data_IF_905646532039
#
_entry.id   IF_905646532039
#
_cell.length_a   1.000
_cell.length_b   1.000
_cell.length_c   1.000
_cell.angle_alpha   90.00
_cell.angle_beta   90.00
_cell.angle_gamma   90.00
#
_symmetry.space_group_name_H-M   'P 1'
#
loop_
_entity.id
_entity.type
_entity.pdbx_description
1 polymer ?
#
# COMPACT_ATOMS: atom_id res chain seq x y z
N UNK A 1 0.87 0.97 -24.09
CA UNK A 1 0.56 0.09 -24.92
C UNK A 1 0.35 -0.91 -23.52
N UNK A 2 -0.69 -1.52 -22.98
CA UNK A 2 -0.50 -2.45 -21.74
C UNK A 2 0.07 -3.51 -22.41
N UNK A 3 1.39 -4.39 -21.12
CA UNK A 3 2.25 -5.39 -21.59
C UNK A 3 0.94 -6.66 -21.80
N UNK A 4 1.27 -7.12 -22.60
CA UNK A 4 0.53 -8.90 -22.77
C UNK A 4 0.23 -9.30 -22.04
N UNK A 5 1.20 -9.38 -20.91
CA UNK A 5 1.05 -10.57 -20.19
C UNK A 5 -0.33 -10.21 -18.64
N UNK A 6 -0.25 -8.69 -19.21
CA UNK A 6 -1.69 -8.10 -18.03
C UNK A 6 -2.83 -7.25 -19.16
N UNK A 7 -2.83 -7.93 -19.80
CA UNK A 7 -3.76 -7.89 -20.96
C UNK A 7 -5.29 -8.99 -20.18
N UNK A 8 -6.84 -8.32 -19.98
CA UNK A 8 -7.94 -8.82 -19.84
C UNK A 8 -8.79 -8.90 -20.78
N UNK A 9 -8.25 -8.38 -22.17
CA UNK A 9 -9.19 -8.25 -23.56
C UNK A 9 -10.08 -9.84 -23.73
N UNK A 10 -11.49 -9.35 -23.93
CA UNK A 10 -12.29 -10.47 -24.53
C UNK A 10 -12.63 -11.72 -23.15
N UNK A 11 -11.89 -11.13 -21.48
CA UNK A 11 -12.79 -11.57 -20.45
C UNK A 11 -13.66 -10.72 -19.79
N UNK A 12 -14.30 -11.73 -18.98
CA UNK A 12 -15.38 -11.08 -18.01
C UNK A 12 -15.23 -11.12 -16.70
N UNK A 13 -14.87 -10.16 -15.82
CA UNK A 13 -14.88 -9.93 -14.76
C UNK A 13 -16.26 -9.88 -13.67
N UNK A 14 -16.19 -10.15 -12.81
CA UNK A 14 -17.28 -10.01 -11.84
C UNK A 14 -16.41 -9.29 -10.94
N UNK A 15 -16.82 -8.21 -9.61
CA UNK A 15 -16.58 -7.64 -8.59
C UNK A 15 -17.11 -7.09 -7.64
N UNK A 16 -16.81 -8.02 -7.13
CA UNK A 16 -18.06 -7.97 -5.60
C UNK A 16 -17.47 -6.65 -4.64
N UNK A 17 -18.41 -5.90 -4.36
CA UNK A 17 -18.21 -5.16 -3.17
C UNK A 17 -17.34 -3.59 -4.22
N UNK A 18 -17.92 -3.75 -5.44
CA UNK A 18 -17.43 -2.61 -5.84
C UNK A 18 -17.75 -0.98 -6.35
N UNK A 19 -18.52 -0.75 -4.93
CA UNK A 19 -19.42 0.47 -5.14
C UNK A 19 -17.67 1.33 -4.30
N UNK A 20 -17.14 0.25 -3.37
CA UNK A 20 -16.24 1.48 -2.79
C UNK A 20 -14.80 0.54 -2.95
N UNK A 21 -13.54 1.56 -2.36
CA UNK A 21 -12.26 0.81 -1.84
C UNK A 21 -11.10 0.32 -2.93
N UNK A 22 -11.31 -0.80 -2.78
CA UNK A 22 -10.10 -1.63 -2.78
C UNK A 22 -11.17 -2.76 -3.95
N UNK A 23 -12.61 -2.64 -4.08
CA UNK A 23 -13.24 -3.19 -5.27
C UNK A 23 -13.88 -2.22 -6.21
N UNK A 24 -13.91 -1.14 -6.04
CA UNK A 24 -13.79 0.09 -7.11
C UNK A 24 -12.74 -0.04 -7.60
N UNK A 25 -11.33 0.52 -7.02
CA UNK A 25 -10.18 0.52 -7.58
C UNK A 25 -9.93 -0.80 -8.86
N UNK A 26 -10.44 -2.47 -8.21
CA UNK A 26 -10.32 -3.12 -9.09
C UNK A 26 -11.03 -3.43 -10.05
N UNK A 27 -12.24 -2.93 -10.20
CA UNK A 27 -13.25 -2.76 -11.52
C UNK A 27 -12.31 -2.21 -12.71
N UNK A 28 -11.96 -0.51 -12.01
CA UNK A 28 -11.49 0.09 -12.95
C UNK A 28 -10.12 -0.14 -13.88
N UNK A 29 -9.17 -0.98 -12.92
CA UNK A 29 -8.52 -1.50 -13.20
C UNK A 29 -8.01 -2.62 -14.53
N UNK A 30 -9.53 -3.37 -14.33
CA UNK A 30 -9.53 -4.77 -15.17
C UNK A 30 -10.56 -3.80 -16.37
N UNK A 31 -11.21 -2.86 -16.23
CA UNK A 31 -11.57 -2.61 -17.10
C UNK A 31 -10.24 -2.00 -17.92
N UNK A 32 -9.31 -0.94 -17.47
CA UNK A 32 -8.41 -0.61 -18.27
C UNK A 32 -7.52 -1.27 -18.82
N UNK A 33 -7.48 -2.74 -18.48
CA UNK A 33 -6.67 -4.21 -18.50
C UNK A 33 -7.68 -4.71 -20.30
N UNK A 34 -8.84 -4.08 -20.72
CA UNK A 34 -9.75 -4.49 -21.37
C UNK A 34 -10.99 -5.48 -20.80
N UNK A 35 -11.07 -6.00 -19.63
CA UNK A 35 -12.20 -6.80 -19.65
C UNK A 35 -12.90 -6.10 -19.28
N UNK A 36 -14.71 -7.03 -19.48
CA UNK A 36 -16.28 -6.57 -19.30
C UNK A 36 -16.15 -6.66 -18.06
N UNK A 37 -16.47 -5.78 -17.14
CA UNK A 37 -16.85 -5.80 -15.83
C UNK A 37 -18.26 -5.47 -14.84
N UNK A 38 -18.51 -6.38 -14.52
CA UNK A 38 -19.59 -6.63 -13.61
C UNK A 38 -19.48 -5.76 -12.18
N UNK A 39 -20.10 -4.45 -11.74
CA UNK A 39 -19.69 -4.11 -11.02
C UNK A 39 -20.67 -4.07 -9.71
N UNK A 40 -20.45 -5.42 -8.80
CA UNK A 40 -21.85 -5.69 -7.81
C UNK A 40 -21.49 -5.50 -6.45
N UNK A 41 -22.30 -5.17 -5.80
CA UNK A 41 -22.69 -4.37 -4.47
C UNK A 41 -23.69 -4.36 -3.99
N UNK A 42 -24.03 -4.20 -2.77
CA UNK A 42 -25.51 -3.83 -1.87
C UNK A 42 -25.43 -2.59 -2.16
N UNK A 43 -24.76 -1.58 -2.09
CA UNK A 43 -24.77 -0.16 -2.59
C UNK A 43 -24.82 -0.17 -4.08
N UNK A 44 -25.95 -0.52 -4.41
CA UNK A 44 -26.50 0.00 -5.91
C UNK A 44 -25.91 1.33 -6.01
N UNK A 45 -26.34 2.40 -5.82
CA UNK A 45 -25.47 3.77 -6.33
C UNK A 45 -24.26 3.75 -6.23
N UNK A 46 -23.42 3.19 -5.68
CA UNK A 46 -21.85 3.45 -5.33
C UNK A 46 -21.85 2.34 -6.86
N UNK A 47 -22.10 1.04 -7.03
CA UNK A 47 -21.59 -0.29 -8.30
C UNK A 47 -22.19 0.57 -9.44
N UNK A 48 -23.64 1.74 -9.55
CA UNK A 48 -23.94 2.60 -10.94
C UNK A 48 -22.77 3.40 -10.90
N UNK A 49 -21.73 4.51 -9.91
CA UNK A 49 -21.20 5.27 -10.59
C UNK A 49 -19.72 4.44 -10.63
N UNK A 50 -19.89 3.60 -10.06
CA UNK A 50 -17.90 2.67 -11.14
C UNK A 50 -18.46 2.49 -12.28
N UNK A 51 -19.51 1.73 -12.39
CA UNK A 51 -19.61 1.21 -13.94
C UNK A 51 -19.99 2.43 -14.57
N UNK A 52 -20.61 3.63 -14.71
CA UNK A 52 -20.42 4.92 -14.95
C UNK A 52 -19.26 5.48 -15.80
N UNK A 53 -18.31 5.01 -14.44
CA UNK A 53 -16.95 5.58 -14.74
C UNK A 53 -16.12 4.64 -15.55
N UNK A 54 -16.24 3.37 -15.68
CA UNK A 54 -15.65 2.81 -16.22
C UNK A 54 -15.76 3.00 -17.93
N UNK A 55 -17.44 3.19 -18.43
CA UNK A 55 -17.80 3.60 -19.29
C UNK A 55 -17.73 4.97 -20.04
N UNK A 56 -17.29 5.93 -19.22
CA UNK A 56 -16.75 7.01 -19.56
C UNK A 56 -16.02 6.84 -20.38
N UNK A 57 -14.81 5.88 -19.53
CA UNK A 57 -12.88 5.00 -20.27
C UNK A 57 -13.91 4.87 -21.38
N UNK A 58 -14.65 4.30 -21.94
CA UNK A 58 -14.98 3.76 -23.29
C UNK A 58 -14.73 1.96 -23.06
N UNK A 59 -14.91 1.60 -21.59
CA UNK A 59 -14.94 0.01 -21.39
C UNK A 59 -16.17 -0.44 -20.99
N UNK A 60 -16.50 -1.59 -20.96
CA UNK A 60 -18.01 -2.00 -20.83
C UNK A 60 -17.85 -2.42 -19.41
N UNK A 61 -19.31 -2.23 -18.55
CA UNK A 61 -19.72 -2.24 -17.26
C UNK A 61 -20.97 -2.84 -17.67
N UNK A 62 -21.10 -3.71 -16.07
CA UNK A 62 -22.63 -3.73 -15.69
C UNK A 62 -22.85 -3.59 -14.26
N UNK A 63 -23.71 -2.57 -13.77
CA UNK A 63 -23.88 -2.79 -11.80
C UNK A 63 -24.54 -3.50 -12.13
N UNK A 64 -24.57 -4.20 -10.90
CA UNK A 64 -25.53 -5.27 -10.20
C UNK A 64 -25.81 -4.75 -8.52
N UNK A 65 -27.41 -4.83 -7.80
CA UNK A 65 -26.93 -4.92 -7.15
C UNK A 65 -27.58 -6.40 -6.43
N UNK A 66 -26.13 -6.61 -5.24
CA UNK A 66 -26.19 -7.82 -5.10
C UNK A 66 -25.99 -8.14 -3.21
N UNK A 67 -27.05 -8.39 -2.82
CA UNK A 67 -26.67 -9.22 -1.53
C UNK A 67 -25.95 -10.89 -1.51
N UNK A 68 -25.05 -10.41 -1.39
CA UNK A 68 -24.25 -11.83 -1.00
C UNK A 68 -24.25 -12.59 0.13
N UNK A 69 -25.29 -12.34 1.34
CA UNK A 69 -26.00 -13.50 1.96
C UNK A 69 -27.19 -14.00 1.70
N UNK A 70 -27.63 -13.60 0.15
CA UNK A 70 -28.70 -14.37 0.17
C UNK A 70 -27.82 -15.44 -1.32
N UNK A 71 -28.17 -16.92 -1.56
CA UNK A 71 -27.77 -17.19 -2.34
C UNK A 71 -28.57 -16.89 -3.79
N UNK A 72 -30.09 -16.99 -3.92
CA UNK A 72 -30.50 -16.74 -4.98
C UNK A 72 -29.91 -15.31 -5.65
N UNK A 73 -29.59 -13.92 -4.70
CA UNK A 73 -29.38 -12.97 -5.26
C UNK A 73 -27.56 -13.26 -5.91
N UNK A 74 -27.14 -14.34 -5.36
CA UNK A 74 -25.73 -14.77 -5.83
C UNK A 74 -25.72 -15.23 -7.11
N UNK A 75 -26.62 -16.10 -7.22
CA UNK A 75 -26.94 -16.84 -8.23
C UNK A 75 -27.30 -15.42 -9.54
N UNK A 76 -28.00 -15.04 -9.06
CA UNK A 76 -28.86 -14.00 -10.21
C UNK A 76 -27.79 -13.13 -11.05
N UNK A 77 -26.97 -12.28 -9.71
CA UNK A 77 -25.77 -11.58 -10.14
C UNK A 77 -24.83 -12.25 -11.42
N UNK A 78 -24.59 -13.65 -10.96
CA UNK A 78 -23.56 -14.25 -11.96
C UNK A 78 -24.36 -14.76 -13.11
N UNK A 79 -25.86 -14.92 -13.60
CA UNK A 79 -26.50 -15.09 -14.67
C UNK A 79 -26.86 -13.70 -15.31
N UNK A 80 -27.07 -12.49 -14.68
CA UNK A 80 -27.11 -11.57 -15.23
C UNK A 80 -25.40 -11.02 -15.84
N UNK A 81 -24.47 -11.83 -15.93
CA UNK A 81 -22.90 -11.39 -15.83
C UNK A 81 -22.57 -11.99 -17.38
N UNK A 82 -23.33 -13.24 -17.41
CA UNK A 82 -23.25 -14.17 -18.35
C UNK A 82 -24.26 -13.80 -19.55
N UNK A 83 -25.43 -13.73 -19.10
CA UNK A 83 -26.22 -13.02 -20.23
C UNK A 83 -26.04 -12.01 -20.68
N UNK A 84 -25.31 -10.74 -20.45
CA UNK A 84 -24.75 -9.76 -20.78
C UNK A 84 -23.16 -9.76 -21.68
N UNK A 85 -22.41 -10.55 -21.22
CA UNK A 85 -21.00 -10.22 -21.56
C UNK A 85 -20.90 -12.15 -22.16
N UNK A 86 -21.59 -13.02 -22.27
CA UNK A 86 -21.15 -14.37 -22.63
C UNK A 86 -20.57 -15.28 -21.93
N UNK A 87 -19.35 -14.73 -21.28
CA UNK A 87 -19.02 -15.71 -20.41
C UNK A 87 -18.57 -14.93 -18.82
N UNK A 88 -17.69 -15.93 -18.58
CA UNK A 88 -16.84 -15.43 -17.24
C UNK A 88 -15.78 -16.26 -16.78
N UNK A 89 -14.80 -15.32 -16.52
CA UNK A 89 -13.48 -15.82 -16.55
C UNK A 89 -12.85 -15.36 -14.84
N UNK A 90 -13.38 -14.27 -14.64
CA UNK A 90 -13.14 -13.78 -12.95
C UNK A 90 -13.68 -13.48 -12.33
N UNK A 91 -13.73 -13.94 -10.85
CA UNK A 91 -14.37 -13.62 -10.15
C UNK A 91 -13.54 -13.06 -8.96
N UNK A 92 -13.96 -11.68 -8.60
CA UNK A 92 -12.95 -11.06 -7.26
C UNK A 92 -14.42 -10.79 -6.11
N UNK A 93 -13.95 -11.10 -4.98
CA UNK A 93 -14.73 -10.94 -3.74
C UNK A 93 -13.64 -10.71 -2.57
N UNK A 94 -14.46 -8.97 -2.69
CA UNK A 94 -14.00 -7.88 -2.13
C UNK A 94 -14.79 -7.14 -1.38
N UNK A 95 -16.07 -7.34 -1.00
CA UNK A 95 -17.20 -7.82 -0.16
C UNK A 95 -16.54 -8.17 1.60
N UNK A 96 -17.02 -7.08 2.32
CA UNK A 96 -16.45 -7.08 3.87
C UNK A 96 -17.69 -6.03 4.41
N UNK A 97 -18.15 -6.99 5.89
CA UNK A 97 -18.93 -6.15 6.66
C UNK A 97 -18.55 -5.12 7.43
N UNK A 98 -19.16 -3.98 7.65
CA UNK A 98 -18.56 -3.00 9.06
C UNK A 98 -18.32 -3.71 10.09
N UNK A 99 -17.03 -4.64 10.58
CA UNK A 99 -17.16 -4.89 11.88
C UNK A 99 -16.56 -3.90 13.27
N UNK A 100 -17.48 -4.01 13.82
CA UNK A 100 -17.26 -3.32 15.53
C UNK A 100 -16.26 -4.01 16.48
N UNK A 101 -15.31 -3.30 16.99
CA UNK A 101 -14.14 -3.48 17.83
C UNK A 101 -14.78 -3.84 19.25
N UNK A 102 -14.60 -5.07 19.11
CA UNK A 102 -15.37 -5.98 20.94
C UNK A 102 -13.94 -6.96 20.85
N UNK A 103 -13.74 -7.54 22.05
CA UNK A 103 -12.78 -8.83 22.65
C UNK A 103 -14.31 -9.88 22.29
N UNK A 104 -13.55 -11.25 22.58
CA UNK A 104 -14.93 -12.14 22.44
C UNK A 104 -15.72 -11.96 23.41
N UNK A 105 -15.46 -11.76 25.00
CA UNK A 105 -16.46 -11.37 25.67
C UNK A 105 -17.54 -10.59 25.44
N UNK A 106 -17.17 -9.20 23.94
CA UNK A 106 -18.49 -7.99 24.06
C UNK A 106 -18.64 -8.38 22.78
N UNK A 107 -17.96 -9.56 21.46
CA UNK A 107 -19.03 -9.69 20.65
C UNK A 107 -19.96 -10.37 20.54
N UNK A 108 -21.26 -9.90 19.96
CA UNK A 108 -23.00 -10.47 19.94
C UNK A 108 -22.51 -10.89 19.37
N UNK A 109 -23.50 -12.65 19.26
CA UNK A 109 -23.46 -13.48 18.61
C UNK A 109 -24.18 -12.90 16.77
N UNK A 110 -24.92 -12.04 17.18
CA UNK A 110 -25.66 -11.67 15.99
C UNK A 110 -24.63 -10.82 15.20
N UNK A 111 -23.67 -9.91 15.80
CA UNK A 111 -22.39 -9.03 15.32
C UNK A 111 -21.42 -10.35 14.45
N UNK A 112 -20.89 -11.83 15.68
CA UNK A 112 -20.25 -12.50 14.86
C UNK A 112 -20.63 -12.94 13.55
N UNK A 113 -22.26 -13.08 13.44
CA UNK A 113 -22.71 -13.82 12.55
C UNK A 113 -22.84 -13.39 10.80
N UNK A 114 -22.89 -12.08 11.31
CA UNK A 114 -23.10 -11.00 9.90
C UNK A 114 -22.07 -10.52 9.42
N UNK A 115 -20.54 -10.73 10.04
CA UNK A 115 -19.69 -10.61 9.87
C UNK A 115 -18.92 -12.11 8.85
N UNK A 116 -19.22 -12.92 9.67
CA UNK A 116 -19.18 -14.62 8.84
C UNK A 116 -19.88 -14.42 7.78
N UNK A 117 -21.13 -14.64 7.87
CA UNK A 117 -21.98 -14.53 6.77
C UNK A 117 -21.64 -13.52 5.36
N UNK A 118 -21.24 -12.03 5.67
CA UNK A 118 -20.80 -11.63 4.05
C UNK A 118 -19.20 -11.75 4.13
N UNK A 119 -18.33 -12.17 5.06
CA UNK A 119 -16.92 -12.12 4.77
C UNK A 119 -16.83 -13.31 4.34
N UNK A 120 -17.33 -14.28 4.52
CA UNK A 120 -17.09 -15.46 4.25
C UNK A 120 -18.37 -16.60 3.53
N UNK A 121 -19.15 -16.32 4.15
CA UNK A 121 -20.26 -17.55 3.76
C UNK A 121 -20.72 -16.85 2.22
N UNK A 122 -20.69 -15.40 2.11
CA UNK A 122 -20.56 -14.52 0.86
C UNK A 122 -19.77 -14.90 -0.17
N UNK A 123 -18.37 -15.18 0.47
CA UNK A 123 -17.81 -15.74 -0.68
C UNK A 123 -17.75 -17.18 -0.54
N UNK A 124 -18.31 -17.95 -0.35
CA UNK A 124 -18.44 -19.61 -0.56
C UNK A 124 -19.87 -19.24 -1.45
N UNK A 125 -20.56 -18.35 -1.48
CA UNK A 125 -22.21 -18.44 -2.06
C UNK A 125 -21.74 -17.78 -3.83
N UNK A 126 -20.75 -16.72 -3.47
CA UNK A 126 -20.12 -16.14 -5.03
C UNK A 126 -19.38 -17.10 -5.57
N UNK A 127 -18.55 -17.94 -4.80
CA UNK A 127 -17.70 -18.92 -5.76
C UNK A 127 -18.63 -20.49 -6.26
N UNK A 128 -19.54 -20.71 -5.11
CA UNK A 128 -20.41 -21.39 -6.35
C UNK A 128 -21.00 -21.24 -6.66
N UNK A 129 -21.69 -20.26 -7.25
CA UNK A 129 -22.40 -19.61 -8.32
C UNK A 129 -21.90 -19.46 -9.88
N UNK A 130 -20.24 -19.00 -9.38
CA UNK A 130 -19.09 -18.67 -10.42
C UNK A 130 -18.88 -19.34 -11.15
N UNK A 131 -18.64 -20.84 -10.21
CA UNK A 131 -17.57 -22.07 -11.28
C UNK A 131 -18.00 -22.58 -11.77
N UNK A 132 -19.15 -23.18 -12.02
CA UNK A 132 -20.07 -23.64 -13.07
C UNK A 132 -20.13 -22.94 -14.34
N UNK A 133 -20.05 -21.61 -14.17
CA UNK A 133 -19.82 -20.82 -15.74
C UNK A 133 -18.66 -20.39 -16.09
N UNK A 134 -17.95 -20.41 -15.04
CA UNK A 134 -15.84 -20.99 -15.08
C UNK A 134 -15.53 -21.74 -16.49
N UNK A 135 -16.44 -23.24 -15.77
CA UNK A 135 -15.83 -24.43 -16.39
C UNK A 135 -16.98 -24.78 -17.47
N UNK A 136 -17.70 -23.95 -17.96
CA UNK A 136 -18.13 -23.79 -19.12
C UNK A 136 -17.42 -23.16 -19.85
N UNK A 137 -16.51 -21.81 -19.61
CA UNK A 137 -15.40 -21.51 -20.38
C UNK A 137 -14.60 -22.25 -20.51
N UNK A 138 -14.01 -23.08 -19.83
CA UNK A 138 -12.89 -23.75 -20.03
C UNK A 138 -11.91 -23.65 -18.97
N UNK A 139 -12.22 -22.70 -17.52
CA UNK A 139 -11.82 -22.36 -16.90
C UNK A 139 -11.60 -20.84 -16.55
N UNK A 140 -10.92 -20.14 -15.31
CA UNK A 140 -10.85 -19.37 -14.66
C UNK A 140 -10.11 -18.87 -13.71
N UNK A 141 -10.66 -17.46 -12.66
CA UNK A 141 -9.43 -17.60 -12.01
C UNK A 141 -10.74 -16.53 -10.93
N UNK A 142 -10.77 -17.20 -9.56
CA UNK A 142 -11.49 -16.81 -8.56
C UNK A 142 -9.63 -15.87 -7.37
N UNK A 143 -10.61 -14.72 -7.22
CA UNK A 143 -9.98 -13.96 -6.39
C UNK A 143 -10.61 -13.67 -4.90
N UNK A 144 -10.22 -13.64 -3.84
CA UNK A 144 -10.40 -13.50 -2.23
C UNK A 144 -9.76 -12.78 -1.55
N UNK A 145 -10.31 -11.21 -1.26
CA UNK A 145 -9.75 -10.00 -0.49
C UNK A 145 -9.63 -10.96 1.13
N UNK A 146 -8.96 -11.13 1.58
CA UNK A 146 -9.01 -11.73 2.53
C UNK A 146 -8.01 -10.29 3.40
N UNK A 147 -6.99 -11.07 4.51
CA UNK A 147 -5.84 -9.58 4.65
C UNK A 147 -4.82 -10.44 5.46
N UNK A 148 -3.44 -9.39 6.03
CA UNK A 148 -2.47 -9.85 6.55
C UNK A 148 -3.07 -10.11 8.28
N UNK A 149 -4.22 -9.71 8.51
CA UNK A 149 -5.10 -10.51 9.67
C UNK A 149 -5.45 -11.44 9.34
N UNK A 150 -5.91 -12.24 8.64
CA UNK A 150 -5.84 -13.65 8.27
C UNK A 150 -4.72 -14.96 8.58
N UNK A 151 -3.76 -14.35 8.81
CA UNK A 151 -2.31 -15.09 9.07
C UNK A 151 -1.70 -14.40 10.77
N UNK A 152 -2.27 -13.10 11.42
CA UNK A 152 -1.64 -12.71 12.17
C UNK A 152 -3.29 -11.99 13.02
N UNK A 153 -2.89 -11.78 14.30
CA UNK A 153 -4.29 -11.67 15.04
C UNK A 153 -4.53 -9.95 15.16
N UNK A 154 -5.05 -9.11 15.38
CA UNK A 154 -5.57 -7.86 16.45
C UNK A 154 -6.30 -7.91 17.24
N UNK A 155 -6.35 -7.41 18.90
CA UNK A 155 -7.24 -7.30 19.89
C UNK A 155 -8.51 -6.24 19.29
N UNK A 156 -9.62 -6.75 19.60
CA UNK A 156 -10.80 -6.49 19.22
C UNK A 156 -11.01 -6.79 18.06
N UNK A 157 -10.45 -7.74 17.34
CA UNK A 157 -11.00 -8.32 15.71
C UNK A 157 -11.38 -10.04 15.88
N UNK A 158 -12.46 -10.46 16.69
CA UNK A 158 -12.52 -12.01 16.47
C UNK A 158 -12.95 -12.32 15.15
N UNK A 159 -14.46 -12.04 14.91
CA UNK A 159 -15.21 -12.25 13.81
C UNK A 159 -14.25 -12.07 12.32
N UNK A 160 -13.81 -11.19 12.16
CA UNK A 160 -12.99 -10.52 11.16
C UNK A 160 -11.42 -11.33 11.04
N UNK A 161 -10.76 -11.15 12.18
CA UNK A 161 -9.37 -12.16 11.79
C UNK A 161 -9.56 -13.61 11.42
N UNK A 162 -10.52 -14.16 12.14
CA UNK A 162 -11.61 -16.02 11.57
C UNK A 162 -11.63 -15.65 10.35
N UNK A 163 -12.79 -14.80 10.34
CA UNK A 163 -13.11 -14.65 8.35
C UNK A 163 -12.13 -14.67 7.31
N UNK A 164 -11.47 -13.41 7.47
CA UNK A 164 -9.89 -13.79 6.56
C UNK A 164 -8.85 -14.94 6.89
N UNK A 165 -8.60 -15.42 7.83
CA UNK A 165 -8.17 -16.79 7.64
C UNK A 165 -8.71 -17.95 7.13
N UNK A 166 -10.38 -17.93 7.33
CA UNK A 166 -10.86 -19.32 6.57
C UNK A 166 -11.07 -18.34 5.14
N UNK A 167 -10.71 -17.32 4.65
CA UNK A 167 -11.10 -17.40 3.27
C UNK A 167 -9.49 -17.47 2.88
N UNK A 168 -8.56 -17.36 3.42
CA UNK A 168 -7.03 -18.00 3.00
C UNK A 168 -7.36 -19.82 2.87
N UNK A 169 -7.86 -20.17 3.47
CA UNK A 169 -8.12 -21.98 3.34
C UNK A 169 -9.14 -21.90 2.24
N UNK A 170 -9.95 -21.65 2.17
CA UNK A 170 -11.06 -21.40 1.17
C UNK A 170 -10.53 -21.82 -0.11
N UNK A 171 -9.63 -20.29 -0.53
CA UNK A 171 -9.18 -20.42 -1.47
C UNK A 171 -8.06 -21.71 -1.70
N UNK A 172 -7.81 -22.36 -0.77
CA UNK A 172 -6.91 -23.23 -1.18
C UNK A 172 -7.35 -25.08 -1.91
N UNK A 173 -8.55 -25.00 -0.68
CA UNK A 173 -9.57 -25.94 -1.17
C UNK A 173 -10.22 -26.02 -2.48
N UNK A 174 -10.85 -24.29 -2.77
CA UNK A 174 -11.00 -24.41 -4.22
C UNK A 174 -10.16 -24.47 -5.08
N UNK A 175 -8.94 -24.00 -5.31
CA UNK A 175 -7.68 -24.08 -6.08
C UNK A 175 -7.63 -25.76 -6.00
N UNK A 176 -7.32 -26.52 -5.67
CA UNK A 176 -7.11 -28.12 -5.19
C UNK A 176 -8.67 -28.55 -5.70
N UNK A 177 -10.12 -28.36 -5.63
CA UNK A 177 -10.96 -29.12 -6.63
C UNK A 177 -10.62 -29.07 -7.69
N UNK A 178 -10.74 -27.35 -8.24
CA UNK A 178 -10.80 -27.37 -9.33
C UNK A 178 -9.81 -26.82 -10.55
N UNK A 179 -8.40 -27.35 -10.37
CA UNK A 179 -7.26 -27.68 -10.61
C UNK A 179 -7.36 -28.07 -12.12
N UNK A 180 -8.09 -29.21 -11.93
CA UNK A 180 -8.94 -29.99 -12.95
C UNK A 180 -9.12 -29.49 -13.94
N UNK A 181 -10.35 -28.84 -13.69
CA UNK A 181 -11.38 -28.08 -14.54
C UNK A 181 -10.57 -26.43 -14.92
N UNK A 182 -8.75 -26.00 -14.93
CA UNK A 182 -8.76 -24.71 -15.53
C UNK A 182 -8.98 -23.49 -14.66
N UNK A 183 -9.33 -23.90 -13.51
CA UNK A 183 -9.61 -23.27 -12.59
C UNK A 183 -8.58 -22.62 -10.92
N UNK A 184 -7.97 -21.68 -11.41
CA UNK A 184 -7.13 -21.15 -10.22
C UNK A 184 -8.22 -19.86 -9.09
N UNK A 185 -7.46 -20.41 -7.97
CA UNK A 185 -8.17 -19.45 -6.99
C UNK A 185 -6.70 -18.99 -5.97
N UNK A 186 -7.02 -17.51 -5.78
CA UNK A 186 -5.92 -16.99 -5.01
C UNK A 186 -6.51 -15.79 -4.09
N UNK A 187 -5.49 -15.17 -2.89
CA UNK A 187 -6.07 -14.36 -1.78
C UNK A 187 -5.20 -13.40 -2.02
N UNK A 188 -5.58 -12.06 -1.87
CA UNK A 188 -4.90 -11.34 -2.14
C UNK A 188 -4.66 -10.74 -0.26
N UNK A 189 -3.71 -10.47 0.28
CA UNK A 189 -4.00 -10.61 1.80
C UNK A 189 -3.06 -8.89 1.70
N UNK A 190 -3.88 -7.68 1.93
CA UNK A 190 -3.89 -6.61 1.76
C UNK A 190 -3.29 -6.07 3.59
N UNK A 191 -2.33 -5.03 3.82
CA UNK A 191 -2.35 -5.00 4.81
C UNK A 191 -3.57 -3.04 5.19
N UNK A 192 -2.78 -2.41 5.90
CA UNK A 192 -3.78 -1.09 6.35
C UNK A 192 -3.84 -0.64 4.64
N UNK A 193 -4.79 -0.40 4.14
CA UNK A 193 -5.18 0.50 3.05
C UNK A 193 -6.41 1.02 3.18
N UNK A 194 -6.12 2.74 2.78
CA UNK A 194 -6.94 3.60 3.28
C UNK A 194 -8.59 3.64 2.35
N UNK A 195 -9.15 3.44 3.20
CA UNK A 195 -10.97 2.76 2.45
C UNK A 195 -12.04 3.46 3.41
N UNK A 196 -13.41 3.56 2.47
CA UNK A 196 -14.57 4.20 3.56
C UNK A 196 -14.54 3.03 4.70
N UNK A 197 -14.21 2.07 4.76
CA UNK A 197 -14.26 1.07 5.56
C UNK A 197 -13.03 1.28 6.73
N UNK A 198 -11.87 1.50 6.56
CA UNK A 198 -11.23 1.97 7.32
C UNK A 198 -10.97 3.40 8.31
N UNK A 199 -11.26 4.54 7.48
CA UNK A 199 -12.50 5.76 8.03
C UNK A 199 -13.48 5.78 8.60
N UNK A 200 -14.11 4.59 8.50
CA UNK A 200 -15.46 4.72 9.76
C UNK A 200 -15.01 4.30 10.59
N UNK A 201 -13.72 3.57 11.21
CA UNK A 201 -12.82 2.94 12.09
C UNK A 201 -12.21 3.90 12.84
N UNK A 202 -11.15 4.85 11.84
CA UNK A 202 -10.46 5.57 12.64
C UNK A 202 -10.42 6.90 11.78
N UNK A 203 -10.51 7.79 12.47
CA UNK A 203 -10.64 9.47 12.07
C UNK A 203 -9.92 9.60 11.04
N UNK A 204 -8.45 8.88 10.37
CA UNK A 204 -7.58 9.16 10.08
C UNK A 204 -6.25 8.04 9.56
N UNK A 205 -5.73 8.16 8.70
CA UNK A 205 -4.00 7.03 8.52
C UNK A 205 -2.93 7.34 10.44
N UNK A 206 -3.17 8.54 10.73
CA UNK A 206 -2.42 8.87 11.75
C UNK A 206 -2.88 8.28 12.94
N UNK A 207 -3.87 8.17 13.64
CA UNK A 207 -4.51 7.61 14.72
C UNK A 207 -4.18 5.87 13.97
N UNK A 208 -4.20 5.53 12.86
CA UNK A 208 -3.78 4.08 12.48
C UNK A 208 -2.68 3.31 13.01
N UNK A 209 -1.64 4.63 12.45
CA UNK A 209 -0.16 4.11 12.91
C UNK A 209 0.15 4.27 14.21
N UNK A 210 -0.51 5.15 15.21
CA UNK A 210 -0.45 5.18 16.74
C UNK A 210 -1.00 3.91 16.95
N UNK A 211 -2.29 3.46 16.64
CA UNK A 211 -2.68 2.54 17.65
C UNK A 211 -2.01 1.10 17.28
N UNK A 212 -1.70 0.57 15.77
CA UNK A 212 -0.65 0.26 15.26
C UNK A 212 0.48 -0.18 16.30
N UNK A 213 1.08 1.00 16.96
CA UNK A 213 2.40 0.66 17.60
C UNK A 213 1.83 0.78 19.06
N UNK A 214 1.08 0.93 19.32
CA UNK A 214 0.42 1.08 20.67
C UNK A 214 1.12 -0.65 21.80
N UNK A 215 0.73 -1.60 21.05
CA UNK A 215 0.51 -2.47 21.60
C UNK A 215 2.57 -3.01 21.79
N UNK A 216 3.20 -2.23 21.12
CA UNK A 216 4.71 -2.48 21.45
C UNK A 216 5.55 -1.61 21.92
N UNK A 217 4.96 -0.12 22.38
CA UNK A 217 5.43 0.69 23.06
C UNK A 217 4.65 0.45 24.55
N UNK A 218 3.94 -0.07 24.97
CA UNK A 218 4.15 -0.14 26.60
C UNK A 218 4.52 -0.44 27.38
N UNK A 219 5.90 -1.17 27.20
CA UNK A 219 7.05 -1.25 28.64
C UNK A 219 8.14 0.03 28.05
N UNK A 220 8.23 1.17 27.62
CA UNK A 220 9.08 2.00 27.45
C UNK A 220 8.57 3.04 26.96
N UNK A 221 8.05 3.69 28.06
CA UNK A 221 8.15 5.85 28.06
C UNK A 221 7.03 6.01 29.32
N UNK A 222 7.71 5.60 30.51
CA UNK A 222 6.75 6.35 31.44
C UNK A 222 7.52 7.84 31.53
N UNK A 223 7.07 8.92 30.05
CA UNK A 223 7.16 10.05 30.38
C UNK A 223 6.57 11.16 28.92
N UNK A 224 5.27 11.29 28.21
CA UNK A 224 4.95 12.34 27.43
C UNK A 224 4.27 13.02 28.20
N UNK A 225 5.37 14.22 28.01
CA UNK A 225 4.47 15.80 28.53
C UNK A 225 4.32 16.03 27.09
N UNK A 226 3.13 17.07 26.71
CA UNK A 226 2.54 17.11 25.18
C UNK A 226 3.42 18.11 24.50
N UNK A 227 3.66 17.33 23.31
CA UNK A 227 4.93 18.47 21.97
C UNK A 227 3.71 19.57 21.96
N UNK A 228 4.28 21.03 21.60
CA UNK A 228 3.92 21.96 21.05
C UNK A 228 3.24 21.97 19.90
N UNK A 229 2.66 22.48 19.45
CA UNK A 229 2.17 23.06 18.10
C UNK A 229 3.12 23.55 17.46
N UNK A 230 3.69 22.90 16.08
CA UNK A 230 4.18 23.13 15.11
C UNK A 230 3.82 24.45 14.21
N UNK A 231 3.60 25.79 14.55
CA UNK A 231 3.85 26.90 13.28
C UNK A 231 4.24 26.55 12.00
N UNK A 232 3.89 26.50 10.88
CA UNK A 232 4.56 26.76 9.82
C UNK A 232 4.93 28.41 9.74
N UNK A 233 6.53 28.68 10.44
CA UNK A 233 7.36 29.09 9.42
C UNK A 233 8.03 28.94 8.40
N UNK A 234 7.84 29.58 7.41
CA UNK A 234 8.44 29.73 6.15
C UNK A 234 8.47 30.91 5.50
N UNK A 235 9.20 31.62 5.49
CA UNK A 235 9.70 32.53 3.95
C UNK A 235 10.35 32.40 2.83
N UNK A 236 10.30 31.97 1.91
CA UNK A 236 10.79 31.02 1.08
C UNK A 236 12.12 31.55 0.76
N UNK A 237 13.27 31.01 1.09
CA UNK A 237 14.68 30.69 0.88
C UNK A 237 14.78 30.31 -0.29
N UNK A 238 16.33 30.66 -0.98
CA UNK A 238 16.60 30.40 -2.05
C UNK A 238 17.65 29.26 -1.92
N UNK A 239 17.36 27.81 -2.44
CA UNK A 239 18.48 26.69 -2.57
C UNK A 239 18.36 25.92 -3.28
N UNK A 240 18.50 24.72 -3.25
CA UNK A 240 18.79 23.60 -3.91
C UNK A 240 17.58 22.66 -2.59
N UNK A 241 16.79 21.53 -3.40
CA UNK A 241 15.48 21.04 -2.94
C UNK A 241 15.90 19.73 -2.91
N UNK A 242 15.44 18.75 -2.38
CA UNK A 242 15.26 17.45 -1.82
C UNK A 242 13.77 17.54 -2.31
N UNK A 243 13.12 16.19 -2.27
CA UNK A 243 11.94 15.49 -2.35
C UNK A 243 11.48 14.36 -1.73
N UNK A 244 11.09 14.21 -0.29
CA UNK A 244 10.57 13.52 0.42
C UNK A 244 9.34 12.20 -0.36
N UNK A 245 9.70 11.05 -0.51
CA UNK A 245 8.98 10.62 -1.58
C UNK A 245 8.22 9.31 -0.49
N UNK A 246 6.68 9.61 0.31
CA UNK A 246 6.25 8.60 1.01
C UNK A 246 5.99 7.30 -0.32
N UNK A 247 6.30 5.83 0.51
CA UNK A 247 5.61 4.84 -0.28
C UNK A 247 4.93 4.06 0.90
N UNK A 248 4.46 4.61 1.65
CA UNK A 248 3.48 4.14 2.77
C UNK A 248 4.17 3.37 4.06
N UNK A 249 5.00 2.73 3.46
CA UNK A 249 6.05 2.27 4.52
C UNK A 249 7.61 2.30 5.11
N UNK A 250 7.86 3.11 4.23
CA UNK A 250 9.00 4.23 4.07
C UNK A 250 8.78 5.47 3.33
N UNK A 251 10.29 6.37 3.84
CA UNK A 251 10.29 7.66 2.90
C UNK A 251 11.57 7.34 2.11
N UNK A 252 11.76 7.61 0.75
CA UNK A 252 12.52 7.79 -0.06
C UNK A 252 13.24 8.98 -0.20
N UNK A 253 14.36 9.46 -0.50
CA UNK A 253 14.75 11.26 -0.77
C UNK A 253 15.28 11.01 -2.39
N UNK A 254 14.37 11.65 -3.23
CA UNK A 254 14.96 12.04 -4.54
C UNK A 254 15.29 13.42 -4.40
N UNK A 255 16.67 13.21 -5.32
CA UNK A 255 17.57 14.49 -5.79
C UNK A 255 17.86 14.83 -7.03
N UNK A 256 17.55 15.98 -7.47
CA UNK A 256 18.24 16.38 -8.88
C UNK A 256 19.85 15.94 -9.01
N UNK A 257 20.10 15.20 -10.10
CA UNK A 257 21.76 14.80 -10.58
C UNK A 257 22.80 16.01 -10.42
N UNK A 258 22.12 16.69 -11.32
CA UNK A 258 22.89 18.45 -11.30
C UNK A 258 23.44 19.22 -10.31
N UNK A 259 22.53 18.95 -9.11
CA UNK A 259 22.87 19.58 -8.03
C UNK A 259 23.85 18.68 -7.19
N UNK A 260 24.19 17.49 -7.41
CA UNK A 260 25.25 16.86 -6.39
C UNK A 260 26.13 15.96 -6.97
N UNK A 261 27.19 16.68 -6.64
CA UNK A 261 28.63 16.86 -7.35
C UNK A 261 29.22 15.15 -7.41
N UNK A 262 29.45 14.51 -8.34
CA UNK A 262 30.24 13.07 -8.37
C UNK A 262 31.10 13.03 -7.87
N UNK A 263 31.96 14.07 -7.44
CA UNK A 263 33.47 14.06 -6.43
C UNK A 263 32.78 13.73 -4.79
N UNK A 264 31.31 13.97 -4.53
CA UNK A 264 30.50 13.70 -3.35
C UNK A 264 30.17 12.39 -3.36
N UNK A 265 29.68 12.44 -4.28
CA UNK A 265 28.63 11.14 -4.06
C UNK A 265 28.91 10.37 -5.88
N UNK A 266 30.42 9.55 -6.24
CA UNK A 266 30.59 8.98 -7.15
C UNK A 266 29.74 7.79 -7.40
N UNK A 267 28.96 7.28 -6.92
CA UNK A 267 28.16 5.99 -7.26
C UNK A 267 26.70 6.90 -8.48
N UNK A 268 26.61 7.83 -7.80
CA UNK A 268 25.52 8.65 -8.84
C UNK A 268 25.57 8.91 -10.07
N UNK A 269 27.29 8.82 -11.05
CA UNK A 269 27.48 8.74 -12.02
C UNK A 269 27.37 7.89 -12.75
N UNK A 270 26.97 6.49 -12.36
CA UNK A 270 26.63 5.53 -12.87
C UNK A 270 25.23 5.39 -13.58
N UNK A 271 24.49 6.85 -12.84
CA UNK A 271 22.71 7.22 -13.34
C UNK A 271 23.15 8.84 -14.29
N UNK A 272 24.19 9.05 -14.88
CA UNK A 272 24.35 10.08 -15.65
C UNK A 272 23.55 10.35 -16.86
N UNK A 273 22.75 9.42 -17.37
CA UNK A 273 21.75 9.85 -18.05
C UNK A 273 20.55 10.07 -17.73
N UNK A 274 20.47 10.48 -16.58
CA UNK A 274 18.85 10.56 -15.49
C UNK A 274 19.02 11.44 -15.14
N UNK A 275 18.25 12.53 -14.54
CA UNK A 275 17.73 13.71 -14.06
C UNK A 275 17.44 13.78 -12.94
N UNK A 276 17.05 12.45 -12.10
CA UNK A 276 16.67 12.47 -10.79
C UNK A 276 17.24 11.35 -10.01
N UNK A 277 17.45 10.83 -8.98
CA UNK A 277 17.63 9.70 -8.48
C UNK A 277 16.98 9.94 -6.74
N UNK A 278 16.69 8.54 -6.76
CA UNK A 278 15.67 8.26 -5.27
C UNK A 278 16.65 7.18 -4.22
N UNK A 279 16.62 7.85 -3.29
CA UNK A 279 17.65 6.54 -2.45
C UNK A 279 16.69 6.16 -1.49
N UNK A 280 16.23 4.74 -0.79
CA UNK A 280 15.91 4.39 0.17
C UNK A 280 16.73 2.97 1.27
N UNK A 281 16.52 3.20 2.13
CA UNK A 281 17.34 2.00 2.52
C UNK A 281 16.48 0.92 3.21
N UNK A 282 16.86 -0.35 3.23
CA UNK A 282 16.03 -1.42 3.60
C UNK A 282 16.45 -2.84 4.44
N UNK A 283 16.05 -3.47 4.76
CA UNK A 283 16.28 -4.99 4.86
C UNK A 283 17.22 -5.73 3.42
N UNK A 284 18.38 -6.24 3.78
CA UNK A 284 19.16 -7.21 2.84
C UNK A 284 18.13 -8.31 2.22
N UNK A 285 17.60 -8.87 3.33
CA UNK A 285 16.80 -10.63 2.50
C UNK A 285 15.32 -9.86 2.06
N UNK A 286 14.42 -8.46 2.76
CA UNK A 286 13.60 -8.62 2.35
C UNK A 286 13.40 -7.56 1.63
N UNK A 287 14.05 -6.17 1.37
CA UNK A 287 13.64 -5.39 0.45
C UNK A 287 13.97 -5.16 -1.13
N UNK A 288 14.39 -6.63 -1.76
CA UNK A 288 15.01 -6.72 -2.94
C UNK A 288 14.26 -7.65 -3.67
N UNK A 289 13.19 -7.98 -2.53
CA UNK A 289 12.03 -9.76 -3.07
C UNK A 289 10.81 -8.65 -3.50
N UNK A 290 10.80 -8.70 -4.75
CA UNK A 290 9.58 -8.29 -5.83
C UNK A 290 8.11 -8.27 -4.46
N UNK A 291 8.28 -9.61 -3.86
CA UNK A 291 6.89 -10.04 -3.19
C UNK A 291 7.21 -10.32 -1.63
N UNK A 292 7.65 -9.82 -0.37
CA UNK A 292 8.25 -9.90 0.31
C UNK A 292 6.81 -10.94 1.16
N UNK A 293 7.21 -11.89 2.31
CA UNK A 293 5.76 -12.50 2.84
C UNK A 293 6.21 -11.62 4.19
N UNK A 294 5.13 -12.28 4.70
CA UNK A 294 5.02 -11.53 6.11
C UNK A 294 5.73 -11.65 7.37
N UNK A 295 6.45 -13.46 7.18
CA UNK A 295 7.51 -13.93 7.69
C UNK A 295 8.96 -13.86 7.27
N UNK A 296 8.99 -12.98 6.39
CA UNK A 296 10.60 -12.41 6.11
C UNK A 296 10.56 -10.96 6.27
N UNK A 297 9.44 -10.19 6.73
CA UNK A 297 9.21 -8.95 7.35
C UNK A 297 9.67 -9.27 8.46
N UNK A 298 8.89 -9.94 9.46
CA UNK A 298 9.05 -10.44 10.63
C UNK A 298 10.39 -10.98 11.30
N UNK A 299 10.99 -12.05 10.20
CA UNK A 299 12.43 -11.87 10.20
C UNK A 299 13.47 -10.71 9.98
N UNK A 300 12.89 -10.18 9.41
CA UNK A 300 13.80 -9.00 9.04
C UNK A 300 13.78 -7.79 10.08
N UNK A 301 12.54 -8.02 11.35
CA UNK A 301 12.94 -7.21 12.45
C UNK A 301 13.27 -7.48 13.13
N UNK A 302 13.22 -9.01 13.51
CA UNK A 302 13.91 -9.76 14.85
C UNK A 302 15.42 -10.66 14.62
N UNK A 303 15.43 -10.67 13.12
CA UNK A 303 16.62 -11.23 12.82
C UNK A 303 17.82 -10.85 11.23
N UNK A 304 17.50 -9.64 10.78
CA UNK A 304 18.32 -9.06 10.14
C UNK A 304 19.86 -9.20 10.01
N UNK A 305 20.31 -9.98 8.96
CA UNK A 305 21.80 -9.78 8.82
C UNK A 305 22.39 -8.73 8.10
N UNK A 306 21.89 -7.65 7.68
CA UNK A 306 22.23 -6.57 7.34
C UNK A 306 21.30 -5.40 6.50
N UNK A 307 21.91 -4.45 6.36
CA UNK A 307 21.21 -3.60 5.19
C UNK A 307 21.15 -3.12 3.56
N UNK A 308 20.28 -2.61 2.61
CA UNK A 308 20.90 -2.69 1.85
C UNK A 308 20.23 -1.33 0.99
N UNK A 309 20.83 -0.55 0.33
CA UNK A 309 20.46 0.79 -0.39
C UNK A 309 20.24 0.60 -1.75
N UNK A 310 18.59 1.10 -1.82
CA UNK A 310 18.28 1.15 -3.46
C UNK A 310 17.91 2.35 -3.68
N UNK A 311 18.43 2.56 -4.89
CA UNK A 311 18.47 3.51 -5.89
C UNK A 311 17.71 3.44 -7.17
N UNK A 312 17.18 4.50 -7.43
CA UNK A 312 16.52 4.50 -8.80
C UNK A 312 16.58 5.78 -9.69
N UNK A 313 17.17 5.73 -10.52
CA UNK A 313 16.98 6.74 -11.56
C UNK A 313 15.91 6.89 -12.80
N UNK A 314 15.36 8.07 -12.85
CA UNK A 314 14.30 8.56 -13.64
C UNK A 314 14.34 10.01 -14.44
N UNK A 315 13.68 10.22 -15.16
CA UNK A 315 13.86 11.54 -15.56
C UNK A 315 12.33 12.57 -15.28
N UNK A 316 11.46 12.00 -15.06
CA UNK A 316 10.28 13.03 -14.47
C UNK A 316 10.65 13.39 -13.70
N UNK A 317 9.85 14.64 -13.31
CA UNK A 317 9.94 14.90 -11.79
C UNK A 317 8.81 14.28 -11.30
N UNK A 318 9.75 14.20 -9.87
CA UNK A 318 8.99 13.43 -8.68
C UNK A 318 7.44 13.51 -8.38
N UNK A 319 6.87 13.93 -8.44
CA UNK A 319 5.33 14.38 -8.26
C UNK A 319 4.79 13.69 -9.63
N UNK A 320 5.62 14.11 -11.05
CA UNK A 320 4.99 13.10 -11.96
C UNK A 320 5.60 11.05 -12.11
N UNK A 321 6.41 11.62 -11.66
CA UNK A 321 7.08 9.71 -11.44
C UNK A 321 6.64 8.83 -10.77
N UNK A 322 5.99 9.28 -9.13
CA UNK A 322 5.44 8.83 -7.79
C UNK A 322 3.69 9.41 -7.94
N UNK A 323 3.09 9.54 -9.04
CA UNK A 323 1.66 10.31 -9.37
C UNK A 323 0.88 9.79 -8.16
N UNK A 324 0.71 8.58 -7.33
CA UNK A 324 0.21 8.37 -5.86
C UNK A 324 0.86 8.93 -5.05
N UNK A 325 2.15 9.23 -4.68
CA UNK A 325 2.33 9.24 -3.48
C UNK A 325 2.51 10.40 -3.05
N UNK A 326 2.65 10.50 -1.77
CA UNK A 326 2.45 12.20 -0.46
C UNK A 326 4.57 12.35 -1.20
N UNK A 327 4.28 13.53 -1.38
CA UNK A 327 5.61 14.32 -1.59
C UNK A 327 5.52 15.82 -0.87
N UNK A 328 6.85 15.76 -0.26
CA UNK A 328 7.51 17.11 0.66
C UNK A 328 8.44 17.28 -0.31
N UNK A 329 8.57 18.56 -0.57
CA UNK A 329 9.93 19.38 -1.28
C UNK A 329 10.45 19.81 0.11
N UNK A 330 11.50 19.51 0.33
CA UNK A 330 12.51 19.70 1.60
C UNK A 330 13.71 20.93 1.28
N UNK A 331 13.82 22.47 1.42
CA UNK A 331 14.79 23.45 0.86
C UNK A 331 16.05 23.04 1.69
N UNK A 332 17.13 22.65 1.57
CA UNK A 332 18.34 22.56 1.86
C UNK A 332 19.89 24.11 1.79
N UNK A 333 19.66 23.63 2.58
CA UNK A 333 21.73 25.04 2.16
C UNK A 333 22.76 24.15 1.20
N UNK A 334 23.19 24.60 -0.06
CA UNK A 334 24.49 23.65 -0.50
C UNK A 334 24.95 22.79 0.48
N UNK A 335 25.88 23.60 1.91
CA UNK A 335 26.47 22.44 2.25
C UNK A 335 25.44 21.32 3.18
N UNK A 336 24.08 21.80 3.61
CA UNK A 336 23.47 20.40 3.61
C UNK A 336 22.76 19.67 2.72
N UNK A 337 23.09 19.89 1.30
CA UNK A 337 22.99 19.00 0.07
C UNK A 337 24.21 17.80 0.25
N UNK A 338 25.46 18.88 0.16
CA UNK A 338 26.71 17.66 0.01
C UNK A 338 26.78 17.00 1.32
N UNK A 339 26.47 17.58 2.88
CA UNK A 339 26.06 16.54 3.98
C UNK A 339 25.36 16.03 3.57
N UNK A 340 24.17 15.77 3.18
CA UNK A 340 23.11 14.72 2.44
C UNK A 340 24.37 13.46 1.59
N UNK A 341 24.46 14.02 0.21
CA UNK A 341 25.34 13.36 -0.27
C UNK A 341 26.17 12.57 0.41
N UNK A 342 27.17 13.16 1.41
CA UNK A 342 27.97 12.15 1.79
C UNK A 342 27.78 11.13 2.72
N UNK A 343 26.25 11.39 3.09
CA UNK A 343 25.92 10.39 4.11
C UNK A 343 25.42 9.33 3.74
N UNK A 344 24.44 9.29 1.94
CA UNK A 344 24.16 8.53 1.58
C UNK A 344 25.51 7.74 0.88
N UNK A 345 26.61 8.52 0.35
CA UNK A 345 27.51 7.49 0.02
C UNK A 345 28.71 6.64 0.96
N UNK A 346 28.65 7.10 2.19
CA UNK A 346 28.72 6.54 3.53
C UNK A 346 28.08 5.14 3.75
N UNK A 347 26.90 5.16 3.25
CA UNK A 347 26.00 4.25 3.46
C UNK A 347 26.40 2.75 2.32
N UNK A 348 27.43 3.25 1.95
CA UNK A 348 27.71 1.86 0.95
C UNK A 348 29.09 1.14 1.28
N UNK A 349 28.58 -0.02 1.15
CA UNK A 349 29.54 -1.20 1.20
C UNK A 349 30.30 -1.06 -0.01
N UNK A 350 31.52 -0.57 0.04
CA UNK A 350 32.76 -0.78 -1.39
C UNK A 350 33.50 -2.54 -1.35
N UNK A 351 33.71 -2.97 -2.23
CA UNK A 351 34.94 -3.86 -2.55
C UNK A 351 36.37 -3.72 -2.43
N UNK A 352 37.23 -4.52 -2.99
CA UNK A 352 38.77 -4.05 -2.84
C UNK A 352 39.02 -3.00 -3.62
N UNK A 353 38.25 -2.80 -4.34
CA UNK A 353 38.59 -1.76 -5.52
C UNK A 353 37.49 -0.42 -5.47
N UNK A 354 36.80 -0.36 -4.83
CA UNK A 354 36.22 0.90 -3.95
C UNK A 354 35.21 1.28 -4.83
N UNK A 355 34.33 -0.02 -5.47
CA UNK A 355 33.35 -0.14 -6.05
C UNK A 355 31.93 -0.56 -5.46
N UNK A 356 30.46 0.01 -5.47
CA UNK A 356 29.75 -0.35 -4.68
C UNK A 356 29.49 -1.99 -4.95
N UNK A 357 29.23 -2.91 -3.67
CA UNK A 357 28.89 -4.31 -3.99
C UNK A 357 27.21 -3.86 -4.15
N UNK A 358 26.83 -4.23 -5.56
CA UNK A 358 25.61 -4.42 -6.15
C UNK A 358 24.82 -5.96 -5.66
N UNK A 359 23.75 -6.10 -5.46
CA UNK A 359 22.94 -7.29 -5.06
C UNK A 359 21.85 -7.83 -6.04
N UNK A 360 21.34 -6.83 -6.66
CA UNK A 360 19.99 -7.18 -7.60
C UNK A 360 19.58 -5.74 -8.35
N UNK A 361 18.87 -6.02 -9.33
CA UNK A 361 18.19 -4.79 -9.76
C UNK A 361 16.90 -4.12 -9.12
N UNK A 362 16.71 -2.72 -9.64
CA UNK A 362 15.89 -2.46 -8.86
C UNK A 362 14.66 -2.80 -8.89
N UNK A 363 13.42 -2.06 -7.90
CA UNK A 363 12.06 -2.43 -7.91
C UNK A 363 11.13 -1.58 -8.76
N UNK A 364 11.96 -0.30 -9.18
CA UNK A 364 11.12 0.71 -10.02
C UNK A 364 12.01 2.22 -10.54
N UNK A 365 12.18 2.14 -11.52
CA UNK A 365 12.51 3.13 -12.34
C UNK A 365 14.56 2.56 -13.18
N UNK A 366 15.05 2.76 -13.57
CA UNK A 366 16.12 2.32 -14.25
C UNK A 366 17.16 2.30 -12.50
N UNK A 367 17.78 1.27 -11.91
CA UNK A 367 17.88 1.37 -10.36
C UNK A 367 19.10 0.08 -10.16
N UNK A 368 19.05 -0.28 -9.19
CA UNK A 368 19.67 -1.20 -8.30
C UNK A 368 19.56 -1.11 -6.95
N UNK A 369 19.71 -2.66 -6.13
CA UNK A 369 20.03 -2.79 -4.69
C UNK A 369 22.08 -2.45 -4.66
N UNK A 370 22.54 -1.95 -3.54
CA UNK A 370 23.10 -2.29 -3.28
C UNK A 370 23.49 -2.39 -1.30
N UNK A 371 24.22 -3.10 -1.33
CA UNK A 371 24.69 -3.39 0.01
C UNK A 371 25.18 -2.67 0.85
N UNK A 372 24.49 -2.25 1.91
CA UNK A 372 24.94 -0.89 3.11
C UNK A 372 25.12 -1.12 4.28
N UNK A 373 25.72 -0.02 5.25
CA UNK A 373 26.73 -0.35 6.26
C UNK A 373 25.44 -0.60 7.52
N UNK A 374 25.58 -0.57 8.37
CA UNK A 374 24.33 -1.04 8.98
C UNK A 374 23.76 -2.01 9.64
N UNK A 375 22.61 -2.08 10.46
CA UNK A 375 21.97 -3.67 11.09
C UNK A 375 20.46 -2.86 10.62
N UNK A 376 19.72 -3.28 10.08
CA UNK A 376 18.33 -3.32 10.07
C UNK A 376 17.84 -3.52 10.93
N UNK A 377 16.56 -3.16 11.97
CA UNK A 377 16.19 -3.35 12.76
C UNK A 377 14.72 -2.64 13.44
N UNK A 378 14.02 -3.17 14.22
CA UNK A 378 13.23 -2.51 14.09
C UNK A 378 13.02 -0.67 14.59
N UNK A 379 13.79 -0.30 15.62
CA UNK A 379 14.00 0.74 15.85
C UNK A 379 15.69 1.43 14.92
N UNK A 380 15.87 0.70 14.10
CA UNK A 380 16.85 1.30 12.85
C UNK A 380 16.84 0.69 11.97
N UNK A 381 15.94 1.36 10.93
CA UNK A 381 14.55 0.87 10.18
C UNK A 381 15.03 2.10 8.78
N UNK A 382 14.23 1.73 7.66
CA UNK A 382 14.43 2.81 6.56
C UNK A 382 14.05 4.32 6.93
N UNK A 383 12.79 4.72 7.56
CA UNK A 383 12.64 6.14 8.64
C UNK A 383 13.51 6.42 9.26
N UNK A 384 14.19 5.89 10.03
CA UNK A 384 15.04 6.43 10.88
C UNK A 384 16.39 6.68 9.85
N UNK A 385 16.94 5.71 9.33
CA UNK A 385 17.98 6.60 7.96
C UNK A 385 17.57 7.93 7.28
N UNK A 386 16.41 7.82 6.85
CA UNK A 386 16.01 8.72 6.31
C UNK A 386 15.89 10.57 7.10
N UNK A 387 15.62 9.92 8.34
CA UNK A 387 16.01 11.11 9.42
C UNK A 387 17.13 11.58 9.77
N UNK A 388 18.00 10.97 10.02
CA UNK A 388 19.37 10.66 9.96
C UNK A 388 20.22 11.59 8.99
N UNK A 389 20.35 11.02 7.66
CA UNK A 389 20.15 11.89 6.47
C UNK A 389 19.39 13.15 6.07
N UNK A 390 18.19 13.61 6.52
CA UNK A 390 17.65 14.67 6.85
C UNK A 390 18.80 15.73 7.93
N UNK A 391 18.90 14.99 8.84
CA UNK A 391 19.40 15.31 10.20
C UNK A 391 21.01 16.20 9.73
N UNK A 392 21.53 15.29 9.27
CA UNK A 392 22.77 15.82 8.71
C UNK A 392 22.61 16.73 7.64
N UNK A 393 21.56 16.95 6.94
CA UNK A 393 21.35 18.00 5.93
C UNK A 393 21.11 19.84 6.59
N UNK A 394 20.84 19.54 7.88
CA UNK A 394 20.17 20.37 8.68
C UNK A 394 18.73 20.63 9.01
N UNK A 395 18.18 19.47 8.78
CA UNK A 395 17.04 18.98 9.00
C UNK A 395 16.44 18.42 10.20
N UNK A 396 16.89 18.68 11.64
CA UNK A 396 16.79 17.60 12.19
C UNK A 396 15.34 16.90 12.14
N UNK A 397 14.95 15.61 12.07
CA UNK A 397 13.92 15.12 12.30
C UNK A 397 14.28 14.39 14.08
N UNK A 398 13.12 14.51 14.96
CA UNK A 398 13.14 13.79 15.44
C UNK A 398 13.10 12.01 15.90
N UNK A 399 13.80 11.51 16.60
CA UNK A 399 14.56 9.86 16.69
C UNK A 399 13.18 9.50 16.83
N UNK A 400 12.52 9.46 17.75
CA UNK A 400 10.84 8.88 17.91
C UNK A 400 9.95 9.32 17.37
N UNK A 401 9.58 10.46 16.27
CA UNK A 401 8.43 10.54 15.70
C UNK A 401 9.14 9.76 14.06
N UNK A 402 10.59 9.24 14.00
CA UNK A 402 11.18 8.89 12.74
C UNK A 402 11.16 7.39 12.18
N UNK A 403 10.20 6.57 13.64
CA UNK A 403 9.99 5.41 13.35
C UNK A 403 9.04 5.03 12.08
N UNK A 404 8.51 6.13 11.86
CA UNK A 404 7.09 5.29 10.49
C UNK A 404 7.27 6.42 9.92
N UNK A 405 6.80 6.35 8.69
CA UNK A 405 7.08 6.98 7.52
C UNK A 405 5.97 8.38 7.52
N UNK A 406 5.15 8.06 7.92
CA UNK A 406 3.93 9.33 8.43
C UNK A 406 4.49 10.54 9.54
N UNK A 407 5.50 9.79 10.70
CA UNK A 407 6.21 10.88 11.76
C UNK A 407 7.06 11.03 10.86
N UNK A 408 8.01 10.40 9.92
CA UNK A 408 9.31 11.47 8.83
C UNK A 408 8.54 12.58 8.09
N UNK A 409 7.33 12.59 7.52
CA UNK A 409 6.90 13.11 7.06
C UNK A 409 6.16 14.28 7.60
N UNK A 410 5.38 13.95 8.58
CA UNK A 410 5.25 15.06 9.45
C UNK A 410 6.18 15.95 9.79
N UNK A 411 7.06 15.49 10.91
CA UNK A 411 8.49 16.55 11.07
C UNK A 411 9.04 17.08 9.91
N UNK A 412 9.04 16.51 8.81
CA UNK A 412 9.72 17.00 7.51
C UNK A 412 9.15 18.51 6.91
N UNK A 413 7.83 18.48 7.13
CA UNK A 413 7.03 19.45 7.14
C UNK A 413 7.52 21.25 7.70
N UNK A 414 8.52 20.83 8.68
CA UNK A 414 9.11 22.12 9.36
C UNK A 414 9.73 22.85 8.71
N UNK A 415 10.55 21.83 7.40
CA UNK A 415 11.41 22.22 6.71
C UNK A 415 11.31 22.69 5.32
N UNK A 416 10.15 22.15 4.80
CA UNK A 416 8.89 22.01 3.49
C UNK A 416 8.38 22.34 2.88
N UNK A 417 7.77 22.02 1.86
CA UNK A 417 6.25 22.46 1.34
C UNK A 417 5.91 20.92 0.92
N UNK A 418 4.41 20.90 1.13
CA UNK A 418 3.91 19.86 0.43
C UNK A 418 3.63 19.67 -0.62
N UNK A 419 3.62 19.64 -1.95
CA UNK A 419 3.64 19.35 -3.33
C UNK A 419 2.90 18.40 -4.34
N UNK A 420 2.70 17.11 -2.91
CA UNK A 420 1.95 16.37 -3.16
C UNK A 420 1.08 15.88 -2.23
N UNK A 421 -0.04 15.92 -1.69
CA UNK A 421 -0.73 15.09 -0.88
C UNK A 421 -1.09 13.57 -1.20
N UNK A 422 -0.88 12.93 -2.25
CA UNK A 422 -0.91 12.00 -2.87
C UNK A 422 -2.60 11.55 -2.67
N UNK A 423 -2.80 10.94 -4.05
CA UNK A 423 -4.00 10.69 -3.99
C UNK A 423 -4.51 9.86 -2.81
N UNK A 424 -3.85 9.31 -1.89
CA UNK A 424 -4.33 8.41 -0.67
C UNK A 424 -4.79 9.00 0.31
N UNK A 425 -5.02 10.47 0.53
CA UNK A 425 -4.96 11.13 1.48
C UNK A 425 -5.88 12.52 1.27
N UNK A 426 -7.00 12.40 1.14
CA UNK A 426 -7.21 14.06 1.19
C UNK A 426 -7.37 14.85 2.20
N UNK A 427 -7.30 15.78 1.68
CA UNK A 427 -7.22 17.63 2.19
C UNK A 427 -7.34 17.38 3.79
N UNK A 428 -6.56 17.41 4.59
CA UNK A 428 -6.44 18.56 6.15
C UNK A 428 -6.90 19.92 5.67
N UNK A 429 -7.95 20.98 5.56
CA UNK A 429 -7.86 22.41 5.53
C UNK A 429 -6.95 23.00 6.41
N UNK A 430 -6.12 23.89 5.62
CA UNK A 430 -4.84 24.81 6.47
C UNK A 430 -5.87 25.73 7.69
N UNK A 431 -6.59 25.76 7.86
CA UNK A 431 -7.35 26.25 8.88
C UNK A 431 -7.71 26.19 10.06
N UNK A 432 -7.01 26.20 10.89
CA UNK A 432 -7.10 25.78 12.55
C UNK A 432 -8.33 25.93 12.92
N UNK A 433 -9.28 24.59 12.94
CA UNK A 433 -10.31 24.10 14.06
C UNK A 433 -10.36 23.11 14.79
N UNK A 434 -9.38 22.87 15.04
CA UNK A 434 -9.71 21.70 16.01
C UNK A 434 -10.28 22.12 17.61
N UNK A 435 -11.48 21.41 18.09
CA UNK A 435 -12.59 21.76 19.00
C UNK A 435 -13.15 20.30 19.69
N UNK A 436 -13.41 19.56 18.54
CA UNK A 436 -13.62 18.07 18.98
C UNK A 436 -13.29 17.23 18.21
N UNK A 437 -12.32 16.56 18.78
CA UNK A 437 -11.95 14.93 18.67
C UNK A 437 -11.17 14.28 20.14
N UNK A 438 -11.67 15.32 20.82
CA UNK A 438 -11.15 14.34 22.68
C UNK A 438 -12.66 14.13 23.24
N UNK A 439 -13.74 13.70 22.68
CA UNK A 439 -14.82 12.96 23.23
C UNK A 439 -14.81 11.63 22.62
#
# INVERSE_FOLDING_TARGET
>A
MMDPAFTLEGKTAIVVGAANGIGRATALAFAAAGAHVTCADIEEPGAKATAAEIEKGSGHALPVSLDVTDSASCRAAIAATVERFGNLAVLLYGAADSDRTATVLEMDEAAWDRVIHVNLTGAFLMAKAAIPAMIARGGGSVILIASQLGRVASPGRPAYCASKGALIQLAKVLAADHAGQGIRANTISPGAIETRRMLRRWKDMDEIVKGLTGPLLITLVAACAPLPPVTPAHTPRSGPFVYLVSHGWHVGIAVEQGEVPPTIWPESAEFSGFRYLEVGWGDADYYPTAHGSVGLALKATFRSRGSVLHVAAFDAGPPEFFGMSKIIEVTLSRRGLEDLARFIHATYVLDASGRPVAVGPGIYGHGAFYRATGEYRLLNNSNTWTARALAVAGCPIDAAGAITAGGVMYEARRFGRVIRDGALWRDVPADGTEREACR
#
